data_IF_779594718662
#
_entry.id   IF_779594718662
#
_cell.length_a   1.000
_cell.length_b   1.000
_cell.length_c   1.000
_cell.angle_alpha   90.00
_cell.angle_beta   90.00
_cell.angle_gamma   90.00
#
_symmetry.space_group_name_H-M   'P 1'
#
loop_
_entity.id
_entity.type
_entity.pdbx_description
1 polymer ?
#
# COMPACT_ATOMS: atom_id res chain seq x y z
N UNK A 1 22.07 10.45 3.57
CA UNK A 1 22.40 9.19 2.68
C UNK A 1 21.39 8.93 1.75
N UNK A 2 21.30 8.24 0.70
CA UNK A 2 20.54 7.61 -0.51
C UNK A 2 19.16 7.20 0.21
N UNK A 3 18.27 7.56 -0.89
CA UNK A 3 16.92 6.86 -0.85
C UNK A 3 16.95 5.00 -1.14
N UNK A 4 15.97 4.65 -0.01
CA UNK A 4 15.97 3.38 -0.44
C UNK A 4 14.46 3.26 -1.04
N UNK A 5 14.31 2.26 -2.14
CA UNK A 5 12.87 2.17 -2.75
C UNK A 5 12.61 0.83 -2.85
N UNK A 6 11.28 0.50 -2.60
CA UNK A 6 10.86 -1.11 -2.65
C UNK A 6 9.94 -1.00 -3.74
N UNK A 7 9.42 -1.82 -4.58
CA UNK A 7 8.28 -1.64 -5.33
C UNK A 7 7.70 -3.21 -5.91
N UNK A 8 6.66 -3.44 -6.10
CA UNK A 8 6.22 -4.45 -6.26
C UNK A 8 4.98 -4.09 -7.42
N UNK A 9 4.66 -5.10 -8.44
CA UNK A 9 3.47 -4.70 -8.80
C UNK A 9 2.83 -6.16 -9.67
N UNK A 10 1.58 -6.12 -9.96
CA UNK A 10 0.87 -6.97 -10.47
C UNK A 10 -0.32 -6.66 -11.60
N UNK A 11 -1.09 -7.69 -12.30
CA UNK A 11 -2.30 -7.31 -13.47
C UNK A 11 -3.32 -8.39 -11.85
N UNK A 12 -4.06 -6.74 -11.69
CA UNK A 12 -5.30 -7.44 -11.36
C UNK A 12 -6.75 -7.28 -11.86
N UNK A 13 -7.41 -8.74 -11.60
CA UNK A 13 -8.54 -8.42 -12.64
C UNK A 13 -9.81 -8.08 -12.84
N UNK A 14 -9.36 -6.53 -12.11
CA UNK A 14 -10.51 -5.81 -11.98
C UNK A 14 -10.36 -4.64 -13.08
N UNK A 15 -11.34 -4.16 -13.75
CA UNK A 15 -10.90 -2.23 -14.08
C UNK A 15 -10.38 -1.37 -13.19
N UNK A 16 -9.95 -0.57 -13.85
CA UNK A 16 -8.79 0.54 -13.14
C UNK A 16 -9.81 0.94 -12.08
N UNK A 17 -10.65 1.36 -12.39
CA UNK A 17 -12.18 2.28 -11.36
C UNK A 17 -12.21 1.62 -10.24
N UNK A 18 -12.68 0.65 -10.33
CA UNK A 18 -12.95 -0.78 -9.26
C UNK A 18 -12.00 -0.26 -8.68
N UNK A 19 -10.78 -0.93 -9.19
CA UNK A 19 -9.25 -1.00 -8.38
C UNK A 19 -9.13 0.15 -7.18
N UNK A 20 -8.97 1.20 -8.05
CA UNK A 20 -8.95 2.44 -7.35
C UNK A 20 -9.97 2.55 -6.51
N UNK A 21 -11.22 2.34 -6.11
CA UNK A 21 -12.12 2.40 -5.21
C UNK A 21 -11.85 1.73 -4.20
N UNK A 22 -11.27 0.35 -4.21
CA UNK A 22 -10.62 -0.30 -3.19
C UNK A 22 -9.71 -0.02 -2.36
N UNK A 23 -8.54 0.67 -3.34
CA UNK A 23 -7.48 1.13 -2.78
C UNK A 23 -7.80 2.60 -1.49
N UNK A 24 -8.78 3.51 -2.47
CA UNK A 24 -8.91 4.51 -1.40
C UNK A 24 -9.70 4.42 -0.88
N UNK A 25 -10.79 3.60 -0.45
CA UNK A 25 -11.71 3.27 0.41
C UNK A 25 -11.16 2.62 1.81
N UNK A 26 -10.13 3.65 2.69
CA UNK A 26 -9.67 3.25 3.56
C UNK A 26 -10.34 2.79 5.07
N UNK A 27 -12.02 2.36 5.02
CA UNK A 27 -12.95 2.45 6.09
C UNK A 27 -13.21 0.82 5.30
N UNK A 28 -13.84 1.00 4.40
CA UNK A 28 -14.49 -0.22 4.08
C UNK A 28 -13.94 -1.38 3.22
N UNK A 29 -12.92 -0.91 2.12
CA UNK A 29 -12.39 -1.89 1.19
C UNK A 29 -10.91 -1.84 1.69
N UNK A 30 -9.94 -1.20 2.18
CA UNK A 30 -8.58 -1.66 1.89
C UNK A 30 -7.89 -2.07 2.86
N UNK A 31 -8.66 -2.26 4.39
CA UNK A 31 -8.22 -3.35 5.48
C UNK A 31 -8.84 -4.38 4.98
N UNK A 32 -9.64 -5.35 4.12
CA UNK A 32 -10.05 -6.29 3.99
C UNK A 32 -8.80 -7.17 3.21
N UNK A 33 -8.16 -6.35 2.86
CA UNK A 33 -6.66 -7.00 1.86
C UNK A 33 -5.61 -7.26 2.33
N UNK A 34 -5.46 -6.39 3.45
CA UNK A 34 -4.07 -6.34 4.12
C UNK A 34 -3.33 -7.78 4.43
N UNK A 35 -2.24 -8.11 3.90
CA UNK A 35 -1.48 -9.10 5.01
C UNK A 35 -1.30 -9.28 6.45
N UNK A 36 -1.22 -9.90 6.57
CA UNK A 36 -1.02 -10.33 8.08
C UNK A 36 0.21 -9.36 9.16
N UNK A 37 1.26 -9.01 8.09
CA UNK A 37 1.97 -8.45 8.73
C UNK A 37 2.13 -7.03 9.10
N UNK A 38 0.30 -6.71 8.79
CA UNK A 38 -0.28 -5.30 9.22
C UNK A 38 -1.41 -5.17 10.31
N UNK A 39 -1.21 -5.02 11.48
CA UNK A 39 -2.23 -4.93 12.54
C UNK A 39 -2.78 -3.57 13.05
N UNK A 40 -3.61 -3.79 14.24
CA UNK A 40 -4.20 -2.57 14.84
C UNK A 40 -4.22 -0.85 13.47
N UNK A 41 -5.11 -1.64 12.15
CA UNK A 41 -5.55 -0.76 11.27
C UNK A 41 -6.64 -0.01 11.84
N UNK A 42 -6.85 1.11 11.76
CA UNK A 42 -7.91 2.10 12.03
C UNK A 42 -7.82 3.58 10.99
N UNK A 43 -8.44 4.05 10.82
CA UNK A 43 -8.54 5.59 10.66
C UNK A 43 -9.06 6.26 11.68
N UNK A 44 -8.20 7.18 11.68
CA UNK A 44 -8.52 8.33 12.61
C UNK A 44 -9.21 9.61 11.80
N UNK A 45 -8.95 9.97 10.56
CA UNK A 45 -9.75 10.91 10.23
C UNK A 45 -10.27 10.73 8.66
N UNK A 46 -11.22 11.35 8.05
CA UNK A 46 -11.68 10.74 6.98
C UNK A 46 -11.92 9.62 6.97
N UNK A 47 -11.85 9.03 5.55
CA UNK A 47 -12.20 7.50 5.39
C UNK A 47 -11.80 6.75 3.75
N UNK A 48 -11.66 8.09 2.95
CA UNK A 48 -12.07 8.08 1.75
C UNK A 48 -11.05 8.84 0.72
N UNK A 49 -9.91 8.11 0.27
CA UNK A 49 -8.97 9.51 -0.41
C UNK A 49 -8.64 10.34 0.49
N UNK A 50 -8.23 11.70 -0.34
CA UNK A 50 -7.17 12.94 0.48
C UNK A 50 -7.63 12.97 1.67
N UNK A 51 -7.16 13.61 2.63
CA UNK A 51 -7.45 13.81 3.69
C UNK A 51 -7.85 13.03 4.66
N UNK A 52 -7.69 11.45 3.96
CA UNK A 52 -7.72 10.28 5.14
C UNK A 52 -6.62 10.24 6.11
N UNK A 53 -6.42 10.06 7.71
CA UNK A 53 -5.15 10.48 8.30
C UNK A 53 -5.47 8.44 9.27
N UNK A 54 -4.67 7.97 9.22
CA UNK A 54 -4.91 6.41 9.55
C UNK A 54 -3.76 6.25 10.04
N UNK A 55 -4.22 4.77 11.33
CA UNK A 55 -2.12 4.55 11.93
C UNK A 55 -2.35 2.61 11.52
N UNK A 56 -1.26 2.35 12.09
CA UNK A 56 -1.50 0.28 11.73
C UNK A 56 0.30 0.35 12.48
N UNK A 57 0.09 -1.06 12.59
CA UNK A 57 1.84 -1.83 13.11
C UNK A 57 2.29 -2.28 12.03
N UNK A 58 2.90 -2.61 11.62
CA UNK A 58 3.80 -3.16 10.42
C UNK A 58 4.22 -4.09 11.18
N UNK A 59 4.68 -5.22 11.52
CA UNK A 59 6.09 -6.34 11.28
C UNK A 59 6.30 -6.66 10.10
N UNK A 60 7.84 -6.73 9.99
CA UNK A 60 8.39 -6.45 9.14
C UNK A 60 10.37 -6.95 9.36
N UNK A 61 10.72 -8.32 8.86
CA UNK A 61 12.36 -8.56 9.21
C UNK A 61 12.25 -8.42 10.52
N UNK A 62 11.37 -9.22 11.66
CA UNK A 62 11.84 -9.40 13.12
C UNK A 62 11.42 -8.41 13.97
N UNK A 63 10.91 -7.20 13.20
CA UNK A 63 11.07 -5.89 14.03
C UNK A 63 9.31 -5.49 13.80
N UNK A 64 9.00 -4.67 14.46
CA UNK A 64 7.98 -4.52 14.13
C UNK A 64 7.69 -2.23 14.59
N UNK A 65 6.91 -2.00 14.10
CA UNK A 65 6.67 -0.15 13.83
C UNK A 65 5.34 -0.10 13.64
N UNK A 66 4.63 1.43 14.26
CA UNK A 66 3.31 2.26 14.37
C UNK A 66 4.01 3.01 13.52
N UNK A 67 3.16 3.01 12.58
CA UNK A 67 2.75 4.30 11.48
C UNK A 67 1.65 4.97 11.73
N UNK A 68 1.54 6.66 11.43
CA UNK A 68 0.97 7.11 11.37
C UNK A 68 0.72 7.64 9.88
N UNK A 69 -0.19 7.23 8.95
CA UNK A 69 -0.13 7.42 7.29
C UNK A 69 -1.25 9.13 7.37
N UNK A 70 -0.41 10.23 6.28
CA UNK A 70 -1.47 10.98 5.57
C UNK A 70 -1.98 10.38 4.27
N UNK A 71 -3.55 10.61 4.11
CA UNK A 71 -3.36 9.98 2.36
C UNK A 71 -3.59 10.83 1.73
N UNK A 72 -3.38 11.26 0.79
CA UNK A 72 -3.23 12.70 -0.69
C UNK A 72 -3.45 11.60 -2.17
N UNK A 73 -4.09 12.18 -3.06
CA UNK A 73 -4.27 12.14 -4.43
C UNK A 73 -3.99 12.51 -5.32
N UNK A 74 -2.28 12.37 -5.94
CA UNK A 74 -1.38 13.42 -6.48
C UNK A 74 -2.29 13.41 -8.10
N UNK A 75 -2.85 12.12 -8.33
CA UNK A 75 -3.79 12.10 -9.57
C UNK A 75 -4.92 10.98 -9.31
N UNK A 76 -5.90 11.84 -8.67
CA UNK A 76 -7.05 10.85 -8.36
C UNK A 76 -7.69 9.75 -9.81
N UNK A 77 -8.04 8.75 -9.17
CA UNK A 77 -8.06 7.30 -10.24
C UNK A 77 -6.96 6.65 -10.56
N UNK A 78 -5.52 7.38 -10.31
CA UNK A 78 -4.26 6.84 -10.72
C UNK A 78 -3.25 6.54 -9.56
N UNK A 79 -3.55 7.64 -8.59
CA UNK A 79 -2.19 7.78 -7.86
C UNK A 79 -2.67 7.80 -6.48
N UNK A 80 -2.33 6.94 -5.44
CA UNK A 80 -2.83 7.67 -4.37
C UNK A 80 -1.74 7.41 -3.61
N UNK A 81 -1.06 8.20 -2.24
CA UNK A 81 -0.18 8.34 -1.46
C UNK A 81 -0.63 8.37 -0.17
N UNK A 82 0.41 7.34 0.97
CA UNK A 82 0.75 7.42 1.96
C UNK A 82 1.85 7.66 2.44
N UNK A 83 1.88 9.03 3.33
CA UNK A 83 3.21 9.56 3.77
C UNK A 83 2.99 9.52 5.58
N UNK A 84 4.50 8.96 5.62
CA UNK A 84 4.52 8.91 7.28
C UNK A 84 4.58 10.22 8.13
N UNK A 85 3.68 10.63 9.00
CA UNK A 85 3.65 12.03 9.44
C UNK A 85 5.29 11.83 10.64
N UNK A 86 6.00 10.88 10.81
CA UNK A 86 7.10 11.24 11.48
C UNK A 86 8.87 10.84 11.08
N UNK A 87 8.41 10.45 9.48
CA UNK A 87 9.39 10.28 8.98
C UNK A 87 9.57 10.40 7.34
N UNK A 88 10.62 10.22 6.47
CA UNK A 88 10.61 10.49 5.04
C UNK A 88 9.85 9.37 4.40
N UNK A 89 8.90 8.52 5.10
CA UNK A 89 8.93 7.32 4.55
C UNK A 89 7.30 7.62 3.85
N UNK A 90 7.58 7.31 2.32
CA UNK A 90 5.94 7.49 1.25
C UNK A 90 5.63 6.05 0.49
N UNK A 91 4.41 5.62 0.76
CA UNK A 91 4.25 4.59 0.32
C UNK A 91 2.88 4.67 -1.44
N UNK A 92 3.44 4.74 -2.08
CA UNK A 92 2.70 5.14 -3.70
C UNK A 92 1.87 3.84 -4.45
N UNK A 93 1.05 4.01 -4.30
CA UNK A 93 -0.36 3.12 -5.19
C UNK A 93 -0.28 3.69 -6.82
N UNK A 94 -0.46 2.79 -7.81
CA UNK A 94 -0.37 3.08 -8.71
C UNK A 94 -1.27 2.32 -9.43
N UNK A 95 -2.01 2.66 -10.42
CA UNK A 95 -3.49 2.25 -11.41
C UNK A 95 -3.58 2.23 -12.45
N UNK A 96 -3.18 1.47 -13.30
CA UNK A 96 -3.06 1.48 -14.90
C UNK A 96 -4.15 0.90 -15.70
N UNK A 97 -4.92 1.79 -16.10
CA UNK A 97 -5.58 0.52 -17.05
C UNK A 97 -5.22 -0.65 -18.19
N UNK A 98 -5.96 -1.62 -17.89
CA UNK A 98 -4.96 -2.32 -18.83
C UNK A 98 -5.72 -3.50 -20.23
N UNK A 99 -6.43 -2.74 -20.64
CA UNK A 99 -8.08 -3.69 -20.94
C UNK A 99 -8.88 -3.31 -20.35
N UNK A 100 -9.73 -4.69 -19.83
CA UNK A 100 -10.49 -4.80 -18.99
C UNK A 100 -10.15 -5.47 -17.33
N UNK A 101 -8.75 -5.20 -17.48
CA UNK A 101 -7.89 -5.46 -16.06
C UNK A 101 -7.25 -4.38 -15.47
N UNK A 102 -6.24 -4.39 -14.64
CA UNK A 102 -5.53 -2.93 -14.33
C UNK A 102 -4.45 -3.11 -14.02
N UNK A 103 -3.06 -2.75 -13.72
CA UNK A 103 -2.04 -3.15 -13.87
C UNK A 103 -1.37 -1.68 -12.39
N UNK A 104 -1.43 -2.60 -11.30
CA UNK A 104 -1.26 -2.19 -10.38
C UNK A 104 0.17 -1.92 -9.42
N UNK A 105 0.72 -0.79 -9.07
CA UNK A 105 2.19 -0.91 -8.45
C UNK A 105 1.92 -0.53 -6.93
N UNK A 106 2.93 -1.24 -5.74
CA UNK A 106 2.96 -0.32 -4.61
C UNK A 106 4.18 0.01 -4.73
N UNK A 107 4.52 1.13 -4.50
CA UNK A 107 6.26 2.17 -4.60
C UNK A 107 6.20 2.48 -3.38
N UNK A 108 7.54 1.80 -2.14
CA UNK A 108 7.55 2.84 -1.13
C UNK A 108 8.93 3.23 -1.25
N UNK A 109 9.22 4.68 -0.56
CA UNK A 109 10.28 5.38 -0.58
C UNK A 109 10.56 5.66 0.76
N UNK A 110 12.10 5.57 1.21
CA UNK A 110 12.54 6.50 2.26
C UNK A 110 13.50 6.65 2.78
N UNK A 111 14.47 7.67 3.31
CA UNK A 111 15.35 8.05 3.30
C UNK A 111 16.22 7.00 4.55
N UNK A 112 17.48 5.89 3.53
CA UNK A 112 18.00 5.22 4.17
C UNK A 112 19.08 5.87 5.67
N UNK A 113 19.05 4.41 6.49
CA UNK A 113 19.87 5.45 7.93
C UNK A 113 21.26 5.02 7.66
N UNK A 114 22.43 6.16 7.87
CA UNK A 114 24.21 6.19 7.27
C UNK A 114 24.43 5.00 8.63
N UNK A 115 25.72 4.39 7.43
CA UNK A 115 26.74 3.78 8.39
C UNK A 115 25.98 2.32 8.14
N UNK A 116 26.36 1.26 9.16
CA UNK A 116 26.25 0.01 8.87
C UNK A 116 24.57 -0.29 9.10
N UNK A 117 24.25 0.57 9.74
CA UNK A 117 22.33 0.15 10.07
C UNK A 117 21.82 0.37 8.30
N UNK A 118 22.19 1.45 7.87
CA UNK A 118 21.80 2.10 6.37
C UNK A 118 22.56 1.05 5.37
N UNK A 119 23.07 0.30 5.83
CA UNK A 119 23.78 -1.30 4.94
C UNK A 119 22.37 -2.07 4.79
N UNK A 120 22.11 -2.42 6.21
CA UNK A 120 21.23 -3.67 6.29
C UNK A 120 20.13 -3.40 5.91
N UNK A 121 19.38 -1.79 6.25
CA UNK A 121 18.13 -1.50 5.73
C UNK A 121 18.43 -2.07 4.34
N UNK A 122 19.57 -1.54 3.29
CA UNK A 122 19.52 -1.31 2.21
C UNK A 122 18.90 -3.03 1.33
N UNK A 123 19.84 -3.70 2.54
CA UNK A 123 19.93 -5.10 1.73
C UNK A 123 18.87 -6.18 2.09
N UNK A 124 18.36 -5.66 3.53
CA UNK A 124 17.34 -6.59 3.65
C UNK A 124 16.19 -6.49 3.95
N UNK A 125 15.79 -4.68 4.60
CA UNK A 125 14.11 -4.29 4.13
C UNK A 125 13.40 -4.48 2.83
N UNK A 126 14.32 -4.21 1.90
CA UNK A 126 13.55 -4.24 0.67
C UNK A 126 12.82 -5.57 0.35
N UNK A 127 13.70 -6.68 0.55
CA UNK A 127 13.19 -7.85 0.17
C UNK A 127 12.07 -8.02 1.22
N UNK A 128 12.10 -8.31 2.23
CA UNK A 128 10.90 -8.37 3.01
C UNK A 128 9.92 -7.45 2.82
N UNK A 129 9.84 -6.30 2.79
CA UNK A 129 8.47 -5.35 2.02
C UNK A 129 8.18 -5.79 0.77
N UNK A 130 9.20 -5.97 0.08
CA UNK A 130 8.93 -6.51 -1.77
C UNK A 130 7.65 -7.68 -1.82
N UNK A 131 7.63 -9.16 -0.79
CA UNK A 131 7.42 -10.05 -0.35
C UNK A 131 5.80 -9.45 0.56
N UNK A 132 5.52 -8.63 1.20
CA UNK A 132 4.43 -8.34 2.21
C UNK A 132 3.85 -7.38 0.94
N UNK A 133 4.06 -6.63 0.10
CA UNK A 133 3.49 -6.20 -1.20
C UNK A 133 3.03 -7.01 -2.52
N UNK A 134 3.72 -8.37 -2.73
CA UNK A 134 3.39 -9.14 -3.60
C UNK A 134 1.92 -9.59 -2.82
N UNK A 135 2.02 -9.76 -1.85
CA UNK A 135 1.23 -10.30 -0.87
C UNK A 135 -0.18 -9.54 -1.02
N UNK A 136 -0.09 -8.30 -0.50
CA UNK A 136 -0.84 -7.65 -0.48
C UNK A 136 -2.08 -7.19 -1.83
N UNK A 137 -0.78 -7.60 -3.16
CA UNK A 137 -1.60 -7.53 -4.93
C UNK A 137 -2.29 -8.98 -4.84
N UNK A 138 -1.56 -9.66 -4.40
CA UNK A 138 -2.66 -11.03 -4.12
C UNK A 138 -3.25 -10.73 -3.66
N UNK A 139 -3.83 -10.43 -2.19
CA UNK A 139 -5.03 -10.38 -1.84
C UNK A 139 -6.02 -9.18 -2.31
N UNK A 140 -5.52 -8.28 -2.70
CA UNK A 140 -6.41 -7.28 -3.93
C UNK A 140 -6.90 -8.17 -5.12
N UNK A 141 -6.43 -9.12 -5.54
CA UNK A 141 -6.95 -9.35 -7.00
C UNK A 141 -7.78 -10.99 -6.35
N UNK A 142 -7.61 -11.38 -5.36
CA UNK A 142 -8.62 -12.64 -4.66
C UNK A 142 -9.82 -11.48 -4.49
N UNK A 143 -9.67 -10.69 -3.86
CA UNK A 143 -10.74 -9.49 -3.02
C UNK A 143 -11.31 -9.04 -4.38
N UNK A 144 -10.92 -8.76 -5.27
CA UNK A 144 -11.37 -8.04 -6.61
C UNK A 144 -12.17 -9.19 -7.34
N UNK A 145 -11.63 -10.50 -7.19
CA UNK A 145 -12.11 -11.48 -7.87
C UNK A 145 -13.79 -11.74 -6.97
N UNK A 146 -13.29 -11.79 -5.84
CA UNK A 146 -14.52 -12.06 -4.89
C UNK A 146 -15.66 -11.09 -4.98
N UNK A 147 -15.45 -9.78 -4.92
CA UNK A 147 -16.27 -9.18 -5.30
C UNK A 147 -17.25 -8.70 -6.55
N UNK A 148 -16.08 -9.40 -8.18
CA UNK A 148 -17.35 -9.67 -9.18
C UNK A 148 -17.93 -10.76 -8.74
N UNK A 149 -17.60 -11.60 -8.44
CA UNK A 149 -18.31 -13.19 -8.33
C UNK A 149 -19.90 -12.57 -7.60
N UNK A 150 -19.95 -12.05 -6.49
CA UNK A 150 -20.73 -11.61 -5.63
C UNK A 150 -21.79 -10.72 -6.65
N UNK A 151 -21.39 -10.15 -7.55
CA UNK A 151 -22.20 -8.80 -8.65
C UNK A 151 -22.51 -8.17 -7.44
N UNK A 152 -22.74 -7.00 -8.82
CA UNK A 152 -23.37 -5.46 -8.35
C UNK A 152 -24.63 -5.83 -6.58
N UNK A 153 -24.04 -4.94 -6.00
CA UNK A 153 -24.76 -4.87 -4.86
C UNK A 153 -25.99 -4.06 -5.05
#
# INVERSE_FOLDING_TARGET
>A
MGKVQVSAERIVEAPAEVVYKYLADLRGHHPLFLPPAFSNFAVDEGGVGSGTVLHFTLAAGGRTREYRMKVEEPDPGRVLTESDTTSSLVTKFTVIPEGGASRVSISTTWDGAGGIAGIFEKLFAPRVLRGIYLDELERLNAYAREQAAAGPA
#
